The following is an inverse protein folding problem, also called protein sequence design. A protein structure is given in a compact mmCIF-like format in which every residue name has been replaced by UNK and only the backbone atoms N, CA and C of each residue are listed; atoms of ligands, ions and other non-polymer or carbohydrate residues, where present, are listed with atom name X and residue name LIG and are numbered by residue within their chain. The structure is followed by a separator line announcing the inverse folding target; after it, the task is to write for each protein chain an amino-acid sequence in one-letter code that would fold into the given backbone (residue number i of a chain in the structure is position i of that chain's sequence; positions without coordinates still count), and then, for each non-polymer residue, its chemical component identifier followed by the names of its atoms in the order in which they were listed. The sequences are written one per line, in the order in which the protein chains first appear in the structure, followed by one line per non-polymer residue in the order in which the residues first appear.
data_IF_789844953657
#
_entry.id   IF_789844953657
#
_cell.length_a   1.000
_cell.length_b   1.000
_cell.length_c   1.000
_cell.angle_alpha   90.00
_cell.angle_beta   90.00
_cell.angle_gamma   90.00
#
_symmetry.space_group_name_H-M   'P 1'
#
loop_
_entity.id
_entity.type
_entity.pdbx_description
1 polymer ?
#
# COMPACT_ATOMS: atom_id res chain seq x y z
N UNK A 1 -8.62 -38.45 -17.18
CA UNK A 1 -9.46 -37.91 -15.76
C UNK A 1 -9.67 -36.68 -15.77
N UNK A 2 -11.20 -36.40 -16.58
CA UNK A 2 -11.80 -34.53 -16.54
C UNK A 2 -12.29 -34.41 -14.79
N UNK A 3 -11.48 -33.25 -13.80
CA UNK A 3 -11.72 -33.28 -12.40
C UNK A 3 -12.97 -32.65 -12.86
N UNK A 4 -14.05 -32.69 -11.73
CA UNK A 4 -15.17 -32.14 -11.97
C UNK A 4 -15.26 -31.31 -11.44
N UNK A 5 -16.84 -30.58 -11.21
CA UNK A 5 -17.05 -29.25 -11.49
C UNK A 5 -16.86 -28.98 -9.91
N UNK A 6 -17.56 -29.68 -9.30
CA UNK A 6 -17.51 -29.80 -7.44
C UNK A 6 -16.29 -29.82 -7.41
N UNK A 7 -14.89 -30.11 -7.37
CA UNK A 7 -14.04 -30.55 -7.25
C UNK A 7 -12.76 -29.16 -7.82
N UNK A 8 -13.43 -28.31 -8.97
CA UNK A 8 -12.67 -27.39 -9.58
C UNK A 8 -12.93 -26.11 -8.52
N UNK A 9 -14.73 -25.91 -7.86
CA UNK A 9 -15.18 -25.02 -7.03
C UNK A 9 -14.31 -25.40 -6.05
N UNK A 10 -14.19 -26.71 -5.05
CA UNK A 10 -13.86 -26.46 -4.18
C UNK A 10 -12.35 -26.20 -3.84
N UNK A 11 -11.32 -26.28 -4.88
CA UNK A 11 -9.81 -25.91 -5.02
C UNK A 11 -10.25 -24.66 -5.30
N UNK A 12 -10.90 -24.12 -6.01
CA UNK A 12 -10.83 -22.48 -5.91
C UNK A 12 -11.49 -21.85 -4.59
N UNK A 13 -12.36 -22.34 -3.91
CA UNK A 13 -12.62 -21.51 -2.50
C UNK A 13 -11.33 -21.86 -1.65
N UNK A 14 -10.54 -22.87 -1.52
CA UNK A 14 -9.48 -23.01 -0.49
C UNK A 14 -8.63 -22.13 -0.85
N UNK A 15 -7.94 -22.03 -2.25
CA UNK A 15 -7.08 -21.21 -2.55
C UNK A 15 -7.63 -19.43 -2.63
N UNK A 16 -8.67 -19.18 -2.53
CA UNK A 16 -9.44 -17.82 -2.16
C UNK A 16 -9.32 -17.53 -0.50
N UNK A 17 -9.68 -18.75 0.27
CA UNK A 17 -9.47 -18.58 1.89
C UNK A 17 -8.21 -18.34 2.29
N UNK A 18 -7.37 -19.29 1.86
CA UNK A 18 -5.65 -18.91 1.41
C UNK A 18 -5.79 -17.39 1.78
N UNK A 19 -5.20 -17.06 0.63
CA UNK A 19 -5.06 -16.00 -0.19
C UNK A 19 -6.15 -14.64 1.07
N UNK A 20 -7.03 -14.78 1.01
CA UNK A 20 -7.68 -13.58 2.10
C UNK A 20 -6.78 -13.68 3.64
N UNK A 21 -6.92 -14.72 4.23
CA UNK A 21 -6.57 -15.26 5.46
C UNK A 21 -5.12 -14.28 5.34
N UNK A 22 -3.91 -15.25 4.18
CA UNK A 22 -2.45 -14.09 4.23
C UNK A 22 -3.01 -12.57 4.58
N UNK A 23 -3.51 -12.38 3.29
CA UNK A 23 -3.91 -10.50 2.77
C UNK A 23 -4.69 -10.20 4.63
N UNK A 24 -4.99 -10.95 5.43
CA UNK A 24 -5.90 -10.49 6.72
C UNK A 24 -4.98 -10.25 7.60
N UNK A 25 -3.68 -11.28 7.58
CA UNK A 25 -3.09 -11.55 8.67
C UNK A 25 -2.09 -9.99 8.62
N UNK A 26 -1.75 -9.42 7.30
CA UNK A 26 -0.82 -7.96 6.93
C UNK A 26 -1.61 -7.24 7.17
N UNK A 27 -2.58 -7.01 6.80
CA UNK A 27 -3.40 -6.19 7.05
C UNK A 27 -3.91 -5.66 8.90
N UNK A 28 -4.01 -7.04 9.19
CA UNK A 28 -4.04 -6.86 10.57
C UNK A 28 -2.41 -6.47 11.30
N UNK A 29 -1.54 -6.96 10.88
CA UNK A 29 0.04 -6.31 11.36
C UNK A 29 0.30 -4.76 11.03
N UNK A 30 0.33 -4.36 10.06
CA UNK A 30 0.43 -3.44 9.29
C UNK A 30 -0.14 -2.23 10.08
N UNK A 31 -1.80 -2.70 10.11
CA UNK A 31 -2.52 -1.75 10.71
C UNK A 31 -2.42 -0.40 12.18
N UNK A 32 -1.58 -1.27 13.34
CA UNK A 32 -1.25 -0.71 13.94
C UNK A 32 0.87 -0.09 13.47
N UNK A 33 1.26 -0.66 12.94
CA UNK A 33 2.67 -0.27 13.04
C UNK A 33 2.44 1.06 11.61
N UNK A 34 1.74 1.13 10.75
CA UNK A 34 1.44 2.35 9.89
C UNK A 34 2.00 3.62 10.65
N UNK A 35 1.10 3.70 11.71
CA UNK A 35 0.61 5.02 12.64
C UNK A 35 1.69 5.71 13.11
N UNK A 36 2.85 4.26 13.69
CA UNK A 36 4.15 4.86 14.28
C UNK A 36 4.81 5.37 13.16
N UNK A 37 5.09 4.46 11.58
CA UNK A 37 5.94 4.91 10.65
C UNK A 37 5.00 6.18 10.00
N UNK A 38 4.03 6.84 10.08
CA UNK A 38 3.31 8.27 9.57
C UNK A 38 3.90 9.22 10.73
N UNK A 39 4.07 9.05 12.54
CA UNK A 39 3.81 9.79 12.89
C UNK A 39 5.64 10.66 13.58
N UNK A 40 5.23 11.95 12.99
CA UNK A 40 7.00 12.30 12.91
C UNK A 40 7.09 11.61 14.18
N UNK A 41 8.87 11.82 14.37
CA UNK A 41 9.32 11.59 15.46
C UNK A 41 9.89 12.35 16.73
N UNK A 42 9.09 12.11 17.84
CA UNK A 42 8.83 13.15 18.57
C UNK A 42 7.69 13.79 19.00
N UNK A 43 6.64 13.87 17.95
CA UNK A 43 5.20 14.48 17.73
C UNK A 43 3.98 12.87 18.10
N UNK A 44 2.64 13.79 18.11
CA UNK A 44 1.71 12.55 18.10
C UNK A 44 0.98 13.44 17.21
N UNK A 45 -0.12 12.60 16.60
CA UNK A 45 -0.86 13.23 15.12
C UNK A 45 -1.66 13.56 16.28
N UNK A 46 -2.69 14.52 15.50
CA UNK A 46 -3.85 15.55 15.78
C UNK A 46 -4.88 15.54 14.75
N UNK A 47 -5.92 15.09 15.15
CA UNK A 47 -6.39 14.24 16.39
C UNK A 47 -5.81 12.99 16.60
N UNK A 48 -5.57 12.31 17.86
CA UNK A 48 -4.80 10.82 18.23
C UNK A 48 -5.50 10.04 17.08
N UNK A 49 -4.94 9.46 16.42
CA UNK A 49 -5.42 7.94 15.83
C UNK A 49 -5.59 6.77 16.76
N UNK A 50 -6.27 6.07 17.61
CA UNK A 50 -5.87 4.74 17.77
C UNK A 50 -5.07 3.66 16.94
N UNK A 51 -4.22 3.37 17.64
CA UNK A 51 -3.52 1.94 16.52
C UNK A 51 -4.44 0.59 16.22
N UNK A 52 -5.39 0.66 16.46
CA UNK A 52 -6.34 -0.70 16.21
C UNK A 52 -7.41 -0.48 15.57
N UNK A 53 -7.69 1.04 15.06
CA UNK A 53 -9.32 1.82 14.64
C UNK A 53 -8.24 2.17 13.48
N UNK A 54 -9.92 2.54 12.04
CA UNK A 54 -9.55 2.86 11.33
C UNK A 54 -10.18 3.93 10.73
N UNK A 55 -11.62 4.10 11.46
CA UNK A 55 -12.29 4.86 11.24
C UNK A 55 -11.84 6.19 11.24
N UNK A 56 -11.44 7.17 12.04
CA UNK A 56 -10.58 8.44 12.02
C UNK A 56 -9.29 8.51 10.89
N UNK A 57 -9.13 7.71 9.90
CA UNK A 57 -8.32 7.90 9.36
C UNK A 57 -8.45 7.97 7.92
N UNK A 58 -8.47 7.89 6.95
CA UNK A 58 -8.22 8.52 5.42
C UNK A 58 -8.12 10.24 5.92
N UNK A 59 -9.47 10.69 4.82
CA UNK A 59 -9.40 11.93 4.44
C UNK A 59 -9.51 12.57 5.58
N UNK A 60 -10.68 12.00 6.67
CA UNK A 60 -11.04 12.49 7.61
C UNK A 60 -9.79 12.83 8.74
N UNK A 61 -9.03 12.59 8.17
CA UNK A 61 -7.69 13.16 9.10
C UNK A 61 -6.40 14.08 8.72
N UNK A 62 -5.61 14.98 8.93
CA UNK A 62 -4.65 15.71 8.45
C UNK A 62 -3.61 14.86 7.96
N UNK A 63 -2.82 14.15 8.63
CA UNK A 63 -2.13 13.23 8.46
C UNK A 63 -2.50 12.41 7.00
N UNK A 64 -3.22 11.36 6.88
CA UNK A 64 -3.38 10.18 6.54
C UNK A 64 -3.96 11.01 5.20
N UNK A 65 -5.11 11.81 5.15
CA UNK A 65 -5.82 12.51 4.07
C UNK A 65 -4.49 13.29 3.17
N UNK A 66 -3.42 14.01 3.90
CA UNK A 66 -2.39 14.48 2.99
C UNK A 66 -1.64 13.19 2.37
N UNK A 67 -1.44 12.13 3.03
CA UNK A 67 -0.83 11.01 2.66
C UNK A 67 -1.41 10.52 1.70
N UNK A 68 -2.67 10.27 1.74
CA UNK A 68 -3.80 9.58 0.12
C UNK A 68 -4.41 10.32 -0.37
N UNK A 69 -3.61 12.14 -0.48
CA UNK A 69 -4.21 12.79 -1.19
C UNK A 69 -3.32 12.25 -3.07
N UNK A 70 -4.46 12.56 -4.08
CA UNK A 70 -3.70 12.49 -5.06
C UNK A 70 -2.61 13.17 -5.89
N UNK A 71 -1.60 13.09 -6.39
CA UNK A 71 -0.37 13.53 -6.31
C UNK A 71 -0.79 14.67 -7.39
N UNK A 72 -1.89 14.37 -8.48
CA UNK A 72 -1.98 15.62 -9.15
C UNK A 72 -2.90 16.90 -8.37
N UNK A 73 -3.24 16.26 -7.21
CA UNK A 73 -4.61 17.76 -6.49
C UNK A 73 -3.20 18.10 -4.73
N UNK A 74 -3.33 19.04 -4.57
CA UNK A 74 -3.08 20.00 -3.39
C UNK A 74 -3.99 20.01 -2.26
N UNK A 75 -3.22 19.16 -1.54
CA UNK A 75 -3.67 18.71 0.33
C UNK A 75 -3.93 19.99 0.89
N UNK A 76 -2.91 21.09 0.23
CA UNK A 76 -2.95 22.26 1.25
C UNK A 76 -4.20 23.16 0.84
N UNK A 77 -4.68 23.14 -0.59
CA UNK A 77 -5.80 23.72 -1.21
C UNK A 77 -6.84 23.37 -0.17
N UNK A 78 -8.02 24.13 0.67
CA UNK A 78 -8.74 24.22 1.15
C UNK A 78 -10.34 23.84 0.62
N UNK A 79 -10.35 24.16 -0.81
CA UNK A 79 -11.24 23.64 -1.63
C UNK A 79 -11.14 22.31 -1.56
N UNK A 80 -10.19 21.77 -2.53
CA UNK A 80 -9.50 20.39 -2.72
C UNK A 80 -10.28 19.41 -1.50
N UNK A 81 -9.48 19.90 0.00
CA UNK A 81 -9.59 19.00 0.75
C UNK A 81 -10.75 18.85 1.51
N UNK A 82 -11.64 20.12 1.15
CA UNK A 82 -13.31 20.39 1.53
C UNK A 82 -14.09 19.10 0.94
N UNK A 83 -13.63 18.84 -0.84
CA UNK A 83 -14.12 18.02 -1.87
C UNK A 83 -13.67 16.31 -1.53
N UNK A 84 -12.68 16.32 -0.97
CA UNK A 84 -12.09 15.17 -0.80
C UNK A 84 -12.51 14.18 0.67
N UNK A 85 -12.62 15.10 2.04
CA UNK A 85 -13.46 15.03 2.63
C UNK A 85 -14.80 14.80 2.50
N UNK A 86 -15.90 15.40 1.80
CA UNK A 86 -17.05 15.34 1.62
C UNK A 86 -17.52 13.98 0.59
N UNK A 87 -16.53 13.54 -0.44
CA UNK A 87 -16.67 12.75 -0.38
C UNK A 87 -17.17 13.27 -2.37
N UNK A 88 -17.20 14.39 -2.44
CA UNK A 88 -17.45 14.99 -3.52
C UNK A 88 -16.45 14.67 -4.85
N UNK A 89 -15.26 14.51 -4.80
CA UNK A 89 -13.92 13.73 -5.16
C UNK A 89 -13.81 12.42 -4.86
N UNK A 90 -14.28 11.91 -5.97
CA UNK A 90 -13.74 10.18 -5.94
C UNK A 90 -12.28 10.06 -6.50
N UNK A 91 -11.70 9.56 -5.30
CA UNK A 91 -10.31 9.17 -5.92
C UNK A 91 -10.46 8.13 -6.67
N UNK A 92 -10.21 7.48 -7.82
CA UNK A 92 -10.14 6.56 -8.78
C UNK A 92 -8.80 5.69 -8.61
N UNK A 93 -8.94 4.43 -8.73
CA UNK A 93 -8.11 3.62 -8.65
C UNK A 93 -6.62 3.88 -9.50
N UNK A 94 -6.86 4.47 -10.35
CA UNK A 94 -5.27 5.03 -10.98
C UNK A 94 -4.78 6.68 -10.61
N UNK A 95 -5.76 6.87 -10.16
CA UNK A 95 -5.23 8.76 -8.96
C UNK A 95 -4.47 8.70 -8.11
N UNK A 96 -3.23 8.17 -8.53
CA UNK A 96 -2.04 7.46 -7.61
C UNK A 96 -1.80 8.46 -6.12
N UNK A 97 -1.97 7.85 -5.11
CA UNK A 97 -1.61 8.94 -4.02
C UNK A 97 -0.30 9.41 -3.55
N UNK A 98 -0.27 10.48 -2.71
CA UNK A 98 1.46 10.96 -2.94
C UNK A 98 2.48 10.26 -2.01
N UNK A 99 1.34 9.27 -1.05
CA UNK A 99 2.50 8.20 -0.42
C UNK A 99 3.35 7.56 -1.30
N UNK A 100 2.64 7.32 -2.50
CA UNK A 100 3.97 6.56 -3.04
C UNK A 100 5.18 6.86 -3.69
N UNK A 101 5.33 8.16 -3.87
CA UNK A 101 6.88 9.24 -3.74
C UNK A 101 7.60 9.29 -2.87
N UNK A 102 9.04 9.09 -3.02
CA UNK A 102 9.99 9.30 -2.02
C UNK A 102 9.60 11.27 -1.68
N UNK A 103 9.85 11.14 -0.20
CA UNK A 103 9.61 12.34 0.64
C UNK A 103 7.98 12.91 0.59
N UNK A 104 7.32 11.81 -0.25
CA UNK A 104 5.78 12.43 -0.25
C UNK A 104 5.73 14.03 -1.17
N UNK A 105 6.54 13.76 -2.35
CA UNK A 105 6.46 15.13 -3.52
C UNK A 105 6.15 14.24 -4.73
N UNK A 106 5.73 15.03 -5.41
CA UNK A 106 5.25 14.70 -6.77
C UNK A 106 5.63 15.86 -7.44
N UNK A 107 6.58 15.00 -8.66
CA UNK A 107 7.30 16.90 -9.70
C UNK A 107 6.17 16.18 -10.98
N UNK A 108 5.41 17.20 -11.35
CA UNK A 108 4.32 17.22 -12.74
C UNK A 108 5.60 17.11 -13.97
N UNK A 109 6.70 17.73 -13.98
CA UNK A 109 7.70 17.59 -14.85
C UNK A 109 8.36 16.29 -14.92
N UNK A 110 8.67 15.38 -13.83
CA UNK A 110 9.45 14.61 -13.63
C UNK A 110 8.52 13.08 -12.63
N UNK A 111 7.19 12.84 -13.65
CA UNK A 111 6.22 12.12 -12.71
C UNK A 111 6.76 10.64 -12.29
N UNK A 112 8.66 10.30 -13.03
CA UNK A 112 9.17 9.27 -12.33
C UNK A 112 9.75 9.34 -11.31
N UNK A 113 9.95 10.65 -10.66
CA UNK A 113 10.67 11.01 -9.89
C UNK A 113 10.47 10.68 -8.04
N UNK A 114 11.02 9.98 -7.73
CA UNK A 114 10.78 9.25 -6.46
C UNK A 114 9.82 8.26 -6.28
N UNK A 115 9.01 7.72 -7.38
CA UNK A 115 7.42 7.10 -7.81
C UNK A 115 8.13 5.75 -7.06
N UNK A 116 7.28 4.99 -5.96
CA UNK A 116 7.21 3.78 -5.61
C UNK A 116 8.83 3.84 -4.78
N UNK A 117 9.70 4.60 -4.30
CA UNK A 117 10.21 4.78 -3.19
C UNK A 117 10.17 6.00 -2.05
N UNK A 118 8.73 5.71 -1.96
CA UNK A 118 8.87 6.53 -0.22
C UNK A 118 9.16 5.40 1.02
N UNK A 119 9.22 6.11 1.70
CA UNK A 119 9.99 5.29 3.04
C UNK A 119 8.92 4.45 3.74
N UNK A 120 7.80 4.85 3.33
CA UNK A 120 6.26 4.15 4.12
C UNK A 120 6.46 3.06 3.51
N UNK A 121 6.49 2.50 1.85
CA UNK A 121 6.24 1.62 0.89
C UNK A 121 7.63 0.40 1.22
N UNK A 122 8.89 1.37 1.41
CA UNK A 122 9.83 0.70 2.24
C UNK A 122 9.18 -0.14 4.03
N UNK A 123 8.97 0.36 4.52
CA UNK A 123 8.65 0.19 6.21
C UNK A 123 7.30 -0.67 5.67
N UNK A 124 6.57 -0.84 4.62
CA UNK A 124 4.89 -1.65 4.86
C UNK A 124 5.76 -3.46 3.57
N UNK A 125 6.42 -2.64 3.10
CA UNK A 125 7.00 -3.84 2.44
C UNK A 125 8.31 -5.37 2.97
N UNK A 126 8.89 -4.33 4.13
CA UNK A 126 10.00 -4.80 5.57
C UNK A 126 8.54 -5.57 6.23
N UNK A 127 8.05 -4.75 6.85
CA UNK A 127 6.91 -5.94 7.73
C UNK A 127 5.80 -6.53 7.09
N UNK A 128 5.57 -6.76 5.92
CA UNK A 128 5.30 -8.08 5.27
C UNK A 128 6.06 -8.99 4.90
N UNK A 129 7.44 -8.75 4.28
CA UNK A 129 7.73 -9.31 3.58
C UNK A 129 9.38 -10.11 4.18
N UNK A 130 9.88 -8.84 5.06
CA UNK A 130 10.75 -9.50 5.94
C UNK A 130 10.68 -9.88 7.26
N UNK A 131 10.08 -9.13 8.35
CA UNK A 131 9.83 -9.13 9.73
C UNK A 131 8.99 -7.52 10.33
N UNK A 132 8.48 -7.52 10.87
CA UNK A 132 7.69 -6.48 11.26
C UNK A 132 8.88 -5.51 12.47
N UNK A 133 9.89 -7.06 13.27
CA UNK A 133 11.02 -6.31 13.65
C UNK A 133 11.67 -5.40 12.92
N UNK A 134 12.29 -5.58 11.47
CA UNK A 134 13.32 -5.18 10.42
C UNK A 134 12.94 -3.76 10.00
N UNK A 135 11.88 -3.35 10.91
CA UNK A 135 11.45 -1.58 10.28
C UNK A 135 12.62 -0.61 11.55
N UNK A 136 12.53 -1.08 12.42
CA UNK A 136 13.33 0.08 13.29
C UNK A 136 14.40 -0.29 13.92
N UNK A 137 15.15 -1.77 13.77
CA UNK A 137 17.07 -2.19 14.11
C UNK A 137 16.66 -3.20 13.51
N UNK A 138 18.53 -3.46 13.76
CA UNK A 138 18.90 -4.90 13.26
C UNK A 138 18.39 -5.98 13.25
N UNK A 139 18.21 -7.23 12.94
CA UNK A 139 17.02 -8.23 13.05
C UNK A 139 17.68 -8.75 14.24
N UNK A 140 16.99 -8.86 14.84
CA UNK A 140 16.72 -9.56 16.52
C UNK A 140 15.53 -10.68 16.30
N UNK A 141 15.58 -11.00 14.99
CA UNK A 141 14.72 -12.23 14.35
C UNK A 141 14.61 -13.29 15.45
N UNK A 142 14.04 -14.03 16.26
CA UNK A 142 13.90 -15.34 16.71
C UNK A 142 13.35 -16.47 15.49
N UNK A 143 12.58 -16.02 14.66
CA UNK A 143 11.99 -16.42 13.55
C UNK A 143 12.38 -16.08 12.20
N UNK A 144 12.40 -17.31 11.33
CA UNK A 144 12.94 -16.65 10.30
C UNK A 144 11.48 -15.54 9.15
N UNK A 145 12.08 -14.89 8.83
CA UNK A 145 10.90 -14.18 7.93
C UNK A 145 10.44 -14.73 6.61
N UNK A 146 8.78 -13.80 6.35
CA UNK A 146 8.01 -14.49 5.43
C UNK A 146 8.96 -14.69 4.11
N UNK A 147 10.07 -13.52 3.40
CA UNK A 147 10.40 -14.22 2.47
C UNK A 147 11.34 -15.03 2.39
N UNK A 148 12.13 -15.20 3.58
CA UNK A 148 13.08 -16.37 3.68
C UNK A 148 12.02 -17.43 3.76
N UNK A 149 11.14 -17.73 4.66
CA UNK A 149 10.11 -19.05 4.85
C UNK A 149 9.50 -19.36 3.32
N UNK A 150 9.41 -18.20 2.21
CA UNK A 150 8.53 -18.51 1.13
C UNK A 150 9.40 -18.37 -0.01
N UNK A 151 11.10 -18.59 0.05
CA UNK A 151 11.75 -18.51 -0.73
C UNK A 151 12.08 -17.18 -1.68
N UNK A 152 11.30 -15.97 -1.25
CA UNK A 152 11.43 -14.80 -2.06
C UNK A 152 12.90 -14.43 -2.28
N UNK A 153 13.37 -14.23 -3.27
CA UNK A 153 15.27 -13.75 -3.22
C UNK A 153 15.44 -12.40 -3.86
N UNK A 154 13.79 -11.92 -4.31
CA UNK A 154 13.89 -10.39 -4.96
C UNK A 154 12.38 -10.18 -4.52
N UNK A 155 12.49 -8.70 -4.50
CA UNK A 155 11.45 -7.76 -5.02
C UNK A 155 11.07 -8.02 -6.57
N UNK A 156 9.13 -8.19 -6.69
CA UNK A 156 8.67 -8.37 -7.52
C UNK A 156 7.87 -7.07 -8.29
N UNK A 157 7.59 -6.86 -9.52
CA UNK A 157 6.40 -5.58 -9.34
C UNK A 157 5.01 -6.46 -8.74
N UNK A 158 4.75 -7.26 -8.83
CA UNK A 158 3.53 -7.68 -7.82
C UNK A 158 4.16 -7.40 -6.52
N UNK A 159 4.55 -7.93 -5.95
CA UNK A 159 4.93 -7.52 -4.38
C UNK A 159 4.76 -5.95 -3.82
N UNK A 160 5.65 -5.19 -5.09
CA UNK A 160 5.30 -3.60 -4.83
C UNK A 160 3.97 -3.51 -5.13
N UNK A 161 3.01 -3.71 -6.16
CA UNK A 161 1.81 -3.32 -5.99
C UNK A 161 0.61 -3.96 -5.07
N UNK A 162 1.30 -4.93 -4.14
CA UNK A 162 0.66 -5.44 -3.21
C UNK A 162 0.71 -4.66 -2.27
N UNK A 163 2.00 -4.55 -2.16
CA UNK A 163 2.60 -3.47 -0.37
C UNK A 163 1.78 -2.22 -0.63
N UNK A 164 1.77 -1.58 -1.88
CA UNK A 164 1.22 -0.36 -2.34
C UNK A 164 -0.33 -0.26 -1.43
N UNK A 165 -0.94 -1.55 -2.46
CA UNK A 165 -2.15 -1.59 -2.10
C UNK A 165 -3.07 -2.01 -0.78
N UNK A 166 -1.96 -2.48 0.30
CA UNK A 166 -2.23 -2.99 1.60
C UNK A 166 -2.01 -1.33 2.32
N UNK A 167 -0.36 -1.20 2.03
CA UNK A 167 -0.76 0.67 3.09
C UNK A 167 -1.50 1.84 2.31
N UNK A 168 -1.95 1.75 1.28
CA UNK A 168 -3.91 2.28 0.75
C UNK A 168 -4.44 2.11 1.35
N UNK A 169 -4.68 1.07 2.16
CA UNK A 169 -6.01 0.46 2.22
C UNK A 169 -5.73 0.70 4.03
N UNK A 170 -4.68 0.56 4.40
CA UNK A 170 -4.58 1.07 5.97
C UNK A 170 -4.61 2.03 6.35
N UNK A 171 -4.03 2.65 5.39
CA UNK A 171 -4.41 4.17 5.82
C UNK A 171 -6.00 4.93 5.61
N UNK A 172 -7.03 4.46 4.18
CA UNK A 172 -7.69 4.43 4.18
C UNK A 172 -8.90 4.48 5.72
N UNK A 173 -10.30 4.73 5.92
CA UNK A 173 -10.46 5.03 6.79
C UNK A 173 -12.14 3.51 6.50
N UNK A 174 -11.52 2.94 5.40
CA UNK A 174 -12.89 1.46 4.91
C UNK A 174 -12.22 0.28 6.09
N UNK A 175 -13.46 -0.04 6.29
CA UNK A 175 -13.50 -1.36 7.77
C UNK A 175 -13.22 -2.57 6.93
N UNK A 176 -13.42 -2.92 5.49
CA UNK A 176 -13.61 -3.81 4.72
C UNK A 176 -12.78 -3.84 3.68
N UNK A 177 -11.83 -4.69 3.19
CA UNK A 177 -11.10 -4.87 1.94
C UNK A 177 -12.14 -5.46 0.96
N UNK A 178 -12.39 -4.29 0.16
CA UNK A 178 -12.92 -5.29 -1.01
C UNK A 178 -12.28 -4.77 -2.81
N UNK A 179 -11.92 -6.00 -3.42
CA UNK A 179 -11.60 -5.47 -4.46
C UNK A 179 -12.23 -4.72 -5.52
N UNK A 180 -13.38 -4.52 -5.49
CA UNK A 180 -14.35 -3.96 -6.40
C UNK A 180 -15.27 -2.89 -5.75
N UNK A 181 -14.94 -2.65 -4.47
CA UNK A 181 -15.87 -1.16 -3.80
C UNK A 181 -15.31 0.05 -4.43
N UNK A 182 -15.92 1.22 -4.75
CA UNK A 182 -16.05 2.11 -5.42
C UNK A 182 -15.32 2.90 -4.55
N UNK A 183 -14.42 2.70 -3.04
CA UNK A 183 -14.39 3.46 -1.79
C UNK A 183 -12.90 3.74 -2.19
N UNK A 184 -12.07 2.35 -2.28
CA UNK A 184 -10.66 2.09 -2.55
C UNK A 184 -10.17 1.89 -3.75
N UNK A 185 -11.44 1.23 -4.29
CA UNK A 185 -10.95 0.97 -6.28
C UNK A 185 -9.79 -0.29 -5.90
N UNK A 186 -9.66 -0.86 -4.77
CA UNK A 186 -8.21 -1.58 -4.26
C UNK A 186 -7.82 -2.54 -5.83
N UNK A 187 -8.46 -3.09 -6.96
CA UNK A 187 -8.48 -3.39 -8.09
C UNK A 187 -7.90 -2.67 -8.97
N UNK A 188 -8.57 -2.28 -9.18
CA UNK A 188 -7.80 -0.73 -10.23
C UNK A 188 -6.86 0.21 -9.70
N UNK A 189 -6.59 -0.01 -8.57
CA UNK A 189 -5.28 0.64 -8.14
C UNK A 189 -4.16 -0.24 -7.96
N UNK A 190 -4.33 -1.54 -7.41
CA UNK A 190 -2.97 -2.01 -7.99
C UNK A 190 -2.70 -2.88 -9.54
N UNK A 191 -3.96 -3.06 -10.33
CA UNK A 191 -3.90 -3.11 -11.73
C UNK A 191 -3.09 -2.18 -12.31
N UNK A 192 -3.11 -0.47 -12.15
CA UNK A 192 -2.90 0.48 -12.27
C UNK A 192 -0.73 0.46 -12.31
N UNK A 193 -1.18 -0.10 -11.13
CA UNK A 193 0.56 0.21 -10.96
C UNK A 193 1.22 -0.86 -12.16
N UNK A 194 0.34 -2.45 -11.99
CA UNK A 194 1.23 -3.58 -12.49
C UNK A 194 1.31 -2.41 -14.11
N UNK A 195 0.41 -2.13 -14.55
CA UNK A 195 0.16 -1.86 -15.82
C UNK A 195 1.57 -0.57 -16.10
N UNK A 196 1.78 -0.10 -15.39
CA UNK A 196 3.19 1.51 -15.45
C UNK A 196 4.03 -0.06 -15.33
N UNK A 197 4.29 -0.61 -14.57
CA UNK A 197 5.62 -1.68 -14.09
C UNK A 197 5.49 -2.50 -15.24
N UNK A 198 4.62 -2.75 -15.97
CA UNK A 198 4.91 -3.43 -17.41
C UNK A 198 4.90 -2.77 -18.70
N UNK A 199 4.79 -1.48 -18.57
CA UNK A 199 4.80 -0.87 -20.13
C UNK A 199 6.50 -1.34 -20.53
N UNK A 200 6.90 -1.21 -21.88
CA UNK A 200 7.49 -0.93 -22.47
C UNK A 200 8.34 -0.49 -22.86
N UNK A 201 7.39 0.65 -22.73
CA UNK A 201 7.93 2.01 -23.08
C UNK A 201 8.66 2.64 -21.90
N UNK A 202 8.33 2.25 -20.53
CA UNK A 202 8.75 2.80 -19.47
C UNK A 202 10.02 1.83 -19.03
N UNK A 203 10.71 1.17 -19.53
CA UNK A 203 11.23 -0.16 -19.46
C UNK A 203 12.46 0.38 -18.62
N UNK A 204 13.20 1.60 -18.83
CA UNK A 204 14.14 1.77 -18.76
C UNK A 204 14.17 2.17 -16.57
N UNK A 205 13.34 2.84 -16.56
CA UNK A 205 12.70 3.24 -15.32
C UNK A 205 12.77 2.11 -14.63
N UNK A 206 11.73 1.39 -15.13
CA UNK A 206 11.15 0.14 -13.98
C UNK A 206 12.16 -0.56 -13.99
N UNK A 207 13.33 -0.72 -14.45
CA UNK A 207 14.59 -1.74 -14.34
C UNK A 207 15.74 -1.01 -13.60
N UNK A 208 15.35 0.60 -13.27
CA UNK A 208 16.34 1.39 -12.08
C UNK A 208 15.40 0.90 -11.16
N UNK A 209 14.18 1.53 -11.02
CA UNK A 209 13.27 0.80 -9.73
C UNK A 209 13.86 -0.53 -9.27
N UNK A 210 13.85 -1.40 -10.14
CA UNK A 210 13.73 -2.85 -9.68
C UNK A 210 14.65 -3.21 -9.05
N UNK A 211 16.28 -2.57 -9.71
CA UNK A 211 17.34 -2.45 -9.01
C UNK A 211 17.37 -2.00 -7.89
N UNK A 212 16.98 -0.82 -7.40
CA UNK A 212 16.97 0.25 -6.50
C UNK A 212 16.40 -0.83 -4.70
N UNK A 213 15.35 -1.62 -5.12
CA UNK A 213 14.18 -2.53 -4.74
C UNK A 213 15.40 -3.53 -4.33
N UNK A 214 16.21 -4.15 -4.81
CA UNK A 214 16.78 -5.44 -4.72
C UNK A 214 18.55 -5.49 -4.03
N UNK A 215 18.53 -3.78 -3.58
CA UNK A 215 19.79 -3.55 -3.45
C UNK A 215 20.17 -4.03 -1.90
#
# INVERSE_FOLDING_TARGET
MESSEEEVVLISDLIQKGANGARADDTKGMKSAIIDWITPKGQSLNPHIPRNVKSGRGFNHERTGALLCPAGLDWANTETKTKLVGGHIQVAGNQWPVFLYANYTYDPEDPWNGLLHSGLLVSAFKHIFTSPSSVDQEPKATRSGNAHIHGMRSVTKASLGYVATQARFVLTSAQVFSRTDHVTDSECFYNSILDLLDDTDEKDEVDQLMTWWNR
#
